data_IF_010543923536
#
_entry.id   IF_010543923536
#
_cell.length_a   1.000
_cell.length_b   1.000
_cell.length_c   1.000
_cell.angle_alpha   90.00
_cell.angle_beta   90.00
_cell.angle_gamma   90.00
#
_symmetry.space_group_name_H-M   'P 1'
#
loop_
_entity.id
_entity.type
_entity.pdbx_description
1 polymer ?
#
# COMPACT_ATOMS: atom_id res chain seq x y z
N UNK A 1 -12.95 -15.84 11.17
CA UNK A 1 -11.92 -14.73 10.67
C UNK A 1 -11.04 -15.29 8.93
N UNK A 2 -11.06 -14.74 8.04
CA UNK A 2 -10.96 -15.28 6.84
C UNK A 2 -10.43 -14.43 5.72
N UNK A 3 -9.31 -14.98 5.12
CA UNK A 3 -8.28 -14.08 3.86
C UNK A 3 -8.92 -14.91 2.63
N UNK A 4 -9.53 -13.99 1.79
CA UNK A 4 -9.85 -14.61 0.24
C UNK A 4 -9.74 -13.58 -0.64
N UNK A 5 -9.13 -14.35 -1.91
CA UNK A 5 -8.74 -13.97 -3.19
C UNK A 5 -9.94 -13.20 -3.89
N UNK A 6 -10.13 -11.78 -3.55
CA UNK A 6 -11.49 -10.73 -4.31
C UNK A 6 -11.61 -10.96 -5.86
N UNK A 7 -10.12 -10.12 -6.20
CA UNK A 7 -9.84 -10.08 -7.64
C UNK A 7 -8.68 -10.60 -8.18
N UNK A 8 -9.11 -11.43 -8.70
CA UNK A 8 -7.54 -12.15 -9.22
C UNK A 8 -6.81 -11.28 -10.39
N UNK A 9 -7.33 -10.44 -11.12
CA UNK A 9 -6.65 -9.81 -12.51
C UNK A 9 -5.90 -9.06 -11.69
N UNK A 10 -6.32 -7.77 -10.48
CA UNK A 10 -5.82 -7.08 -9.55
C UNK A 10 -5.26 -7.63 -8.51
N UNK A 11 -5.34 -8.28 -7.68
CA UNK A 11 -4.51 -9.15 -6.86
C UNK A 11 -5.15 -8.56 -5.54
N UNK A 12 -6.71 -8.17 -5.33
CA UNK A 12 -7.01 -7.88 -4.69
C UNK A 12 -7.52 -8.51 -3.23
N UNK A 13 -6.72 -8.51 -2.27
CA UNK A 13 -7.74 -9.55 -1.07
C UNK A 13 -8.09 -9.07 0.09
N UNK A 14 -8.80 -9.76 0.81
CA UNK A 14 -9.85 -9.22 1.49
C UNK A 14 -9.57 -10.25 3.17
N UNK A 15 -9.21 -9.57 4.09
CA UNK A 15 -8.96 -10.14 5.56
C UNK A 15 -9.95 -9.73 6.29
N UNK A 16 -11.12 -10.61 6.60
CA UNK A 16 -12.28 -10.51 6.76
C UNK A 16 -13.32 -11.00 8.18
N UNK A 17 -13.17 -10.58 9.36
CA UNK A 17 -14.19 -10.71 10.54
C UNK A 17 -15.26 -10.92 10.24
N UNK A 18 -16.16 -9.90 9.52
CA UNK A 18 -17.33 -10.33 9.45
C UNK A 18 -18.16 -9.30 8.29
N UNK A 19 -19.38 -8.84 7.93
CA UNK A 19 -19.69 -8.44 6.87
C UNK A 19 -19.50 -7.14 6.92
N UNK A 20 -19.29 -6.49 8.27
CA UNK A 20 -19.46 -4.96 8.84
C UNK A 20 -17.48 -4.71 9.10
N UNK A 21 -16.76 -5.81 9.35
CA UNK A 21 -15.35 -5.33 9.60
C UNK A 21 -14.43 -6.40 9.23
N UNK A 22 -14.03 -5.53 8.14
CA UNK A 22 -12.89 -6.08 6.91
C UNK A 22 -11.60 -5.13 6.74
N UNK A 23 -10.56 -5.74 5.91
CA UNK A 23 -9.57 -4.47 5.73
C UNK A 23 -9.47 -5.72 3.92
N UNK A 24 -9.32 -4.31 3.31
CA UNK A 24 -8.37 -5.33 1.67
C UNK A 24 -7.02 -4.92 1.38
N UNK A 25 -6.35 -5.59 0.80
CA UNK A 25 -5.13 -5.38 0.62
C UNK A 25 -4.16 -5.73 -0.66
N UNK A 26 -3.60 -5.12 -1.40
CA UNK A 26 -3.28 -5.38 -2.82
C UNK A 26 -1.67 -5.78 -2.57
N UNK A 27 -1.23 -7.12 -2.53
CA UNK A 27 0.22 -7.11 -2.76
C UNK A 27 0.96 -6.87 -3.93
N UNK A 28 0.78 -7.16 -5.40
CA UNK A 28 0.78 -6.56 -6.28
C UNK A 28 1.34 -5.14 -6.90
N UNK A 29 0.68 -4.25 -5.71
CA UNK A 29 0.75 -2.79 -5.45
C UNK A 29 1.52 -2.46 -4.62
N UNK A 30 2.97 -2.88 -3.92
CA UNK A 30 3.67 -2.94 -3.03
C UNK A 30 2.76 -3.22 -1.37
N UNK A 31 1.76 -4.24 -1.11
CA UNK A 31 1.31 -4.33 0.21
C UNK A 31 0.65 -3.81 0.38
N UNK A 32 -0.41 -2.49 -0.04
CA UNK A 32 -1.34 -1.14 0.13
C UNK A 32 -2.71 -1.72 0.93
N UNK A 33 -2.62 -1.43 1.88
CA UNK A 33 -4.37 -1.42 2.31
C UNK A 33 -5.39 -0.36 1.35
N UNK A 34 -6.12 -0.96 0.96
CA UNK A 34 -6.76 -0.13 0.46
C UNK A 34 -7.98 0.31 0.89
N UNK A 35 -8.66 -0.68 1.65
CA UNK A 35 -9.79 -0.40 2.40
C UNK A 35 -9.85 -0.95 4.04
N UNK A 36 -10.21 0.09 4.55
CA UNK A 36 -10.45 -0.65 6.12
C UNK A 36 -12.02 -0.20 6.49
N UNK A 37 -13.01 -1.47 6.87
CA UNK A 37 -14.38 -0.97 7.08
C UNK A 37 -14.64 -2.05 8.17
N UNK A 38 -14.72 -0.13 9.25
CA UNK A 38 -15.08 -1.27 10.75
C UNK A 38 -16.46 -0.47 11.19
N UNK A 39 -17.27 -1.43 11.64
CA UNK A 39 -18.83 -1.15 12.02
C UNK A 39 -19.46 -0.93 10.34
N UNK A 40 -19.42 -0.92 9.47
CA UNK A 40 -19.86 -0.86 7.86
C UNK A 40 -19.21 0.67 7.87
N UNK A 41 -18.54 1.00 8.45
CA UNK A 41 -18.02 2.72 8.13
C UNK A 41 -16.63 2.27 7.16
N UNK A 42 -16.62 2.96 6.27
CA UNK A 42 -15.19 2.93 5.49
C UNK A 42 -14.61 4.19 6.16
N UNK A 43 -12.85 3.60 6.94
CA UNK A 43 -12.50 4.77 7.60
C UNK A 43 -10.88 5.24 6.81
N UNK A 44 -10.75 4.83 5.62
CA UNK A 44 -9.35 5.24 4.91
C UNK A 44 -10.29 6.15 3.70
N UNK A 45 -9.84 7.24 3.29
CA UNK A 45 -9.74 7.93 1.51
C UNK A 45 -8.66 6.99 0.24
N UNK A 46 -9.51 6.34 -0.55
CA UNK A 46 -8.99 5.86 -1.54
C UNK A 46 -9.56 6.09 -2.87
N UNK A 47 -8.51 6.42 -4.07
CA UNK A 47 -8.86 6.99 -5.06
C UNK A 47 -8.78 5.64 -6.03
N UNK A 48 -9.74 4.57 -5.57
CA UNK A 48 -9.98 3.56 -6.80
C UNK A 48 -9.89 3.60 -8.13
N UNK A 49 -10.55 4.78 -8.95
CA UNK A 49 -10.02 5.01 -10.43
C UNK A 49 -8.73 5.35 -10.82
N UNK A 50 -7.61 5.80 -10.01
CA UNK A 50 -6.64 6.02 -9.74
C UNK A 50 -5.88 4.81 -9.97
N UNK A 51 -5.82 3.67 -8.94
CA UNK A 51 -5.98 2.31 -8.81
C UNK A 51 -5.77 1.67 -9.21
N UNK A 52 -6.57 1.50 -10.36
CA UNK A 52 -7.03 0.86 -10.94
C UNK A 52 -6.16 0.78 -12.65
N UNK A 53 -5.24 2.23 -12.81
CA UNK A 53 -4.69 2.10 -13.80
C UNK A 53 -3.33 1.95 -13.20
N UNK A 54 -2.43 0.99 -13.69
CA UNK A 54 -1.25 0.78 -13.25
C UNK A 54 -0.29 1.79 -13.51
N UNK A 55 -0.68 2.96 -14.47
CA UNK A 55 0.52 3.41 -14.95
C UNK A 55 0.52 4.69 -13.72
N UNK A 56 -0.10 4.64 -13.05
CA UNK A 56 -0.68 6.14 -11.58
C UNK A 56 -0.10 5.17 -10.61
N UNK A 57 0.78 5.95 -9.87
CA UNK A 57 0.77 5.80 -8.31
C UNK A 57 -0.29 6.20 -7.30
N UNK A 58 -0.47 5.13 -6.44
CA UNK A 58 -1.57 5.37 -5.98
C UNK A 58 -2.02 6.11 -4.79
N UNK A 59 -2.95 6.57 -4.73
CA UNK A 59 -3.64 7.74 -3.93
C UNK A 59 -4.25 7.49 -2.69
N UNK A 60 -4.43 7.14 -1.66
CA UNK A 60 -4.47 6.96 -0.52
C UNK A 60 -4.64 5.86 -0.11
N UNK A 61 -5.47 5.25 0.88
CA UNK A 61 -5.02 3.45 1.67
C UNK A 61 -4.01 4.03 2.86
N UNK A 62 -3.15 2.63 3.18
CA UNK A 62 -2.34 2.35 3.98
C UNK A 62 -1.08 1.85 3.34
N UNK A 63 0.18 2.84 2.70
CA UNK A 63 0.78 2.22 1.89
C UNK A 63 1.89 1.71 3.05
N UNK A 64 2.93 0.51 2.21
CA UNK A 64 4.04 0.15 3.36
C UNK A 64 5.54 1.03 3.01
N UNK A 65 5.93 1.94 3.37
CA UNK A 65 6.88 2.14 3.10
C UNK A 65 8.61 1.84 3.37
N UNK A 66 8.87 1.64 2.68
CA UNK A 66 10.55 1.10 3.01
C UNK A 66 11.78 1.01 2.10
N UNK A 67 12.86 1.55 2.37
CA UNK A 67 13.24 1.71 3.67
C UNK A 67 13.41 2.47 3.79
N UNK A 68 12.90 3.82 3.77
CA UNK A 68 12.68 4.96 4.25
C UNK A 68 11.05 5.61 4.47
N UNK A 69 10.76 6.71 5.24
CA UNK A 69 9.95 7.33 5.08
C UNK A 69 10.17 8.72 4.29
N UNK A 70 9.47 9.45 3.99
CA UNK A 70 9.94 10.66 3.41
C UNK A 70 11.48 10.80 2.28
N UNK A 71 11.88 11.87 2.51
CA UNK A 71 12.77 12.22 1.31
C UNK A 71 13.99 12.00 2.18
N UNK A 72 15.65 11.01 1.75
CA UNK A 72 16.56 11.44 2.34
C UNK A 72 17.12 12.64 1.65
N UNK A 73 17.73 13.08 2.75
CA UNK A 73 18.94 14.32 2.93
C UNK A 73 19.75 13.76 2.31
N UNK A 74 20.67 14.68 1.26
CA UNK A 74 21.35 14.20 0.03
C UNK A 74 22.78 14.31 1.20
N UNK A 75 22.58 14.87 1.81
CA UNK A 75 24.27 15.18 3.14
C UNK A 75 23.93 13.73 4.08
N UNK A 76 23.19 13.14 4.15
CA UNK A 76 22.70 11.81 4.88
C UNK A 76 23.43 10.68 4.85
N UNK A 77 23.84 9.96 5.76
CA UNK A 77 24.64 8.40 4.95
C UNK A 77 23.40 7.55 6.14
N UNK A 78 22.73 6.91 5.07
CA UNK A 78 21.61 5.29 6.06
C UNK A 78 22.71 4.36 5.91
N UNK A 79 23.05 4.02 6.68
CA UNK A 79 23.50 2.18 7.21
C UNK A 79 25.12 2.42 7.24
N UNK A 80 25.72 3.65 7.47
CA UNK A 80 26.84 3.52 6.58
C UNK A 80 27.59 3.87 5.26
N UNK A 81 26.76 3.96 4.42
CA UNK A 81 26.58 4.18 3.27
C UNK A 81 26.25 4.95 2.34
N UNK A 82 26.45 5.20 1.24
CA UNK A 82 25.52 6.11 0.29
C UNK A 82 24.56 5.50 -0.33
N UNK A 83 23.40 6.18 0.14
CA UNK A 83 22.28 5.83 -0.26
C UNK A 83 21.27 6.41 -0.86
N UNK A 84 21.97 7.79 -1.97
CA UNK A 84 21.70 8.75 -2.19
C UNK A 84 20.78 9.04 -3.05
N UNK A 85 20.44 8.02 -3.85
CA UNK A 85 19.98 7.06 -4.79
C UNK A 85 17.92 6.79 -4.27
N UNK A 86 17.70 6.89 -3.31
CA UNK A 86 16.35 6.37 -2.64
C UNK A 86 15.31 7.30 -3.47
N UNK A 87 14.37 7.16 -3.90
CA UNK A 87 13.39 7.97 -3.92
C UNK A 87 12.48 8.21 -2.91
N UNK A 88 11.55 9.72 -2.97
CA UNK A 88 10.74 9.33 -1.97
C UNK A 88 10.04 8.78 -0.95
N UNK A 89 10.32 7.86 0.06
CA UNK A 89 9.35 6.96 0.91
C UNK A 89 10.14 5.77 0.16
N UNK A 90 10.91 5.45 -0.37
CA UNK A 90 11.44 4.43 -0.76
C UNK A 90 11.36 3.62 -1.82
N UNK A 91 11.04 2.40 -1.91
CA UNK A 91 10.81 1.60 -2.88
C UNK A 91 9.64 0.36 -2.73
N UNK A 92 9.56 -0.15 -1.67
CA UNK A 92 8.76 -1.07 -1.29
C UNK A 92 6.88 -0.72 -1.87
N UNK A 93 6.62 0.01 -1.70
CA UNK A 93 5.29 0.85 -2.16
C UNK A 93 4.67 0.58 -3.85
N UNK A 94 6.09 0.54 -4.15
CA UNK A 94 6.06 0.37 -5.79
C UNK A 94 6.14 -1.32 -6.59
N UNK A 95 6.88 -2.10 -5.54
CA UNK A 95 6.56 -3.60 -6.10
C UNK A 95 5.77 -4.36 -5.89
N UNK A 96 6.11 -5.62 -6.33
CA UNK A 96 4.77 -6.40 -6.55
C UNK A 96 5.57 -7.27 -4.85
N UNK A 97 4.57 -8.15 -4.09
CA UNK A 97 4.82 -8.51 -3.45
C UNK A 97 4.63 -10.06 -3.32
#
# INVERSE_FOLDING_TARGET
MRIKLLNKEKGIYIFQLDQNNYIKFCPKRGGVITNWVSDGNEILYFDEKRFMDNTKSIRGGIPILFPICGNINTSSSVFGKDYLQLMQHGFARDLHW
#
